data_IF_272502905940
#
_entry.id   IF_272502905940
#
_cell.length_a   1.000
_cell.length_b   1.000
_cell.length_c   1.000
_cell.angle_alpha   90.00
_cell.angle_beta   90.00
_cell.angle_gamma   90.00
#
_symmetry.space_group_name_H-M   'P 1'
#
loop_
_entity.id
_entity.type
_entity.pdbx_description
1 polymer ?
#
# COMPACT_ATOMS: atom_id res chain seq x y z
N UNK A 1 -7.45 25.74 -12.36
CA UNK A 1 -8.18 26.38 -13.47
C UNK A 1 -7.46 25.56 -14.64
N UNK A 2 -8.32 24.97 -15.35
CA UNK A 2 -7.85 23.84 -16.88
C UNK A 2 -8.69 22.45 -16.58
N UNK A 3 -9.71 21.67 -16.60
CA UNK A 3 -10.01 21.61 -17.96
C UNK A 3 -11.92 21.40 -17.70
N UNK A 4 -12.38 22.53 -18.30
CA UNK A 4 -13.80 22.29 -18.96
C UNK A 4 -13.66 22.61 -20.28
N UNK A 5 -13.57 21.58 -21.07
CA UNK A 5 -13.72 21.63 -22.47
C UNK A 5 -13.67 19.75 -22.63
N UNK A 6 -14.14 19.02 -22.45
CA UNK A 6 -14.61 17.94 -23.26
C UNK A 6 -15.63 16.81 -22.98
N UNK A 7 -16.69 17.50 -22.96
CA UNK A 7 -18.10 17.25 -22.49
C UNK A 7 -19.21 17.97 -23.69
N UNK A 8 -18.56 18.09 -24.88
CA UNK A 8 -19.65 18.90 -26.12
C UNK A 8 -19.21 17.91 -27.49
N UNK A 9 -19.43 16.83 -27.50
CA UNK A 9 -18.94 16.50 -28.92
C UNK A 9 -18.92 14.65 -28.70
N UNK A 10 -20.47 14.28 -28.81
CA UNK A 10 -20.40 12.92 -29.44
C UNK A 10 -22.38 12.71 -29.05
N UNK A 11 -22.95 13.38 -29.84
CA UNK A 11 -24.67 13.11 -29.96
C UNK A 11 -24.74 13.63 -31.26
N UNK A 12 -24.19 12.89 -32.26
CA UNK A 12 -25.09 12.56 -33.55
C UNK A 12 -24.19 11.68 -33.98
N UNK A 13 -25.17 10.61 -34.52
CA UNK A 13 -24.63 9.73 -35.41
C UNK A 13 -25.01 8.22 -35.22
N UNK A 14 -26.34 7.63 -35.16
CA UNK A 14 -26.90 6.38 -34.87
C UNK A 14 -28.11 6.62 -35.84
N UNK A 15 -28.75 7.01 -36.95
CA UNK A 15 -29.60 6.61 -37.68
C UNK A 15 -29.56 6.04 -38.55
N UNK A 16 -30.14 4.54 -39.16
CA UNK A 16 -29.80 3.97 -40.01
C UNK A 16 -28.67 3.05 -39.88
N UNK A 17 -29.26 1.34 -39.96
CA UNK A 17 -28.44 0.09 -39.79
C UNK A 17 -29.78 -1.22 -39.96
N UNK A 18 -29.92 -1.38 -40.76
CA UNK A 18 -31.01 -2.24 -41.28
C UNK A 18 -30.90 -3.45 -40.45
N UNK A 19 -32.56 -3.74 -39.73
CA UNK A 19 -32.61 -4.89 -39.07
C UNK A 19 -32.51 -6.20 -40.37
N UNK A 20 -31.54 -7.01 -40.72
CA UNK A 20 -31.17 -8.45 -40.91
C UNK A 20 -32.27 -9.17 -39.78
N UNK A 21 -33.35 -9.67 -40.65
CA UNK A 21 -33.70 -10.92 -39.51
C UNK A 21 -33.48 -11.93 -40.43
N UNK A 22 -32.28 -12.46 -39.38
CA UNK A 22 -31.47 -13.91 -39.90
C UNK A 22 -33.13 -14.66 -39.72
N UNK A 23 -33.85 -15.17 -40.82
CA UNK A 23 -34.71 -16.55 -40.46
C UNK A 23 -33.72 -17.88 -40.53
N UNK A 24 -33.86 -18.26 -39.25
CA UNK A 24 -33.31 -19.76 -39.27
C UNK A 24 -34.79 -20.68 -39.65
N UNK A 25 -34.32 -21.04 -40.76
CA UNK A 25 -35.08 -21.74 -41.30
C UNK A 25 -34.93 -23.33 -40.42
N UNK A 26 -36.01 -23.47 -39.45
CA UNK A 26 -36.09 -24.59 -39.01
C UNK A 26 -36.97 -25.59 -40.22
N UNK A 27 -36.40 -26.49 -40.75
CA UNK A 27 -36.69 -27.53 -41.61
C UNK A 27 -38.10 -28.22 -41.72
N UNK A 28 -38.88 -27.91 -42.38
CA UNK A 28 -40.08 -28.36 -42.09
C UNK A 28 -39.79 -30.05 -42.98
N UNK A 29 -40.54 -31.02 -42.34
CA UNK A 29 -40.55 -32.40 -42.88
C UNK A 29 -42.11 -32.53 -43.43
N UNK A 30 -41.94 -32.07 -44.82
CA UNK A 30 -43.33 -32.71 -45.45
C UNK A 30 -43.83 -33.76 -45.25
N UNK A 31 -44.23 -34.47 -44.03
CA UNK A 31 -45.14 -35.72 -43.90
C UNK A 31 -46.61 -35.27 -44.82
N UNK A 32 -47.03 -35.50 -45.49
CA UNK A 32 -48.06 -35.60 -45.86
C UNK A 32 -49.58 -35.92 -44.54
N UNK A 33 -50.62 -35.06 -44.57
CA UNK A 33 -52.01 -35.38 -44.17
C UNK A 33 -51.44 -35.16 -42.42
N UNK A 34 -51.31 -33.80 -41.88
CA UNK A 34 -51.11 -33.23 -40.59
C UNK A 34 -51.33 -31.84 -40.46
N UNK A 35 -51.95 -32.05 -40.49
CA UNK A 35 -52.52 -30.49 -39.55
C UNK A 35 -52.05 -30.37 -38.42
N UNK A 36 -50.66 -29.99 -37.90
CA UNK A 36 -49.96 -29.54 -36.56
C UNK A 36 -51.26 -28.96 -35.82
N UNK A 37 -52.22 -29.60 -34.90
CA UNK A 37 -52.81 -28.59 -34.03
C UNK A 37 -51.69 -28.43 -32.76
N UNK A 38 -51.07 -27.16 -32.88
CA UNK A 38 -50.66 -26.81 -31.92
C UNK A 38 -51.63 -26.78 -30.45
N UNK A 39 -50.76 -27.72 -30.04
CA UNK A 39 -51.21 -28.35 -28.05
C UNK A 39 -51.40 -27.16 -27.69
N UNK A 40 -52.84 -26.75 -27.59
CA UNK A 40 -53.42 -24.96 -26.96
C UNK A 40 -53.09 -25.93 -25.52
N UNK A 41 -51.59 -24.57 -25.46
CA UNK A 41 -50.95 -24.51 -24.08
C UNK A 41 -51.92 -23.78 -23.17
N UNK A 42 -52.50 -24.38 -22.24
CA UNK A 42 -53.12 -23.53 -21.64
C UNK A 42 -52.86 -22.67 -20.03
N UNK A 43 -51.46 -22.82 -19.94
CA UNK A 43 -50.65 -22.31 -19.19
C UNK A 43 -51.19 -22.13 -17.57
N UNK A 44 -51.86 -23.16 -17.29
CA UNK A 44 -52.16 -23.58 -16.01
C UNK A 44 -51.66 -24.54 -15.33
N UNK A 45 -50.95 -24.59 -14.60
CA UNK A 45 -50.01 -25.72 -13.68
C UNK A 45 -48.60 -25.68 -14.58
N UNK A 46 -48.61 -24.76 -15.68
CA UNK A 46 -47.07 -24.91 -16.47
C UNK A 46 -46.03 -23.99 -15.41
N UNK A 47 -44.88 -24.59 -15.52
CA UNK A 47 -43.30 -23.64 -15.43
C UNK A 47 -43.25 -22.78 -15.92
N UNK A 48 -43.46 -21.02 -15.01
CA UNK A 48 -43.05 -19.93 -15.87
C UNK A 48 -41.93 -19.61 -15.22
N UNK A 49 -41.15 -18.92 -16.29
CA UNK A 49 -39.99 -17.86 -15.74
C UNK A 49 -40.01 -16.41 -15.96
N UNK A 50 -39.34 -15.76 -15.64
CA UNK A 50 -39.21 -14.33 -15.86
C UNK A 50 -38.13 -14.02 -16.70
N UNK A 51 -38.19 -13.06 -17.54
CA UNK A 51 -37.47 -12.88 -18.46
C UNK A 51 -37.61 -11.44 -18.43
N UNK A 52 -36.33 -10.93 -19.31
CA UNK A 52 -36.56 -9.47 -19.38
C UNK A 52 -36.39 -8.54 -18.32
N UNK A 53 -35.91 -8.85 -16.90
CA UNK A 53 -35.90 -8.30 -15.78
C UNK A 53 -34.40 -7.31 -15.61
N UNK A 54 -35.10 -6.14 -15.26
CA UNK A 54 -34.27 -5.32 -15.34
C UNK A 54 -34.63 -4.32 -13.61
N UNK A 55 -33.55 -4.47 -13.04
CA UNK A 55 -33.44 -3.53 -11.60
C UNK A 55 -33.54 -2.13 -11.82
N UNK A 56 -34.61 -1.76 -10.99
CA UNK A 56 -34.10 -0.03 -10.91
C UNK A 56 -32.98 0.03 -10.32
N UNK A 57 -32.15 1.60 -10.65
CA UNK A 57 -31.23 1.96 -10.23
C UNK A 57 -31.31 3.46 -9.58
N UNK A 58 -30.66 4.37 -8.91
CA UNK A 58 -30.96 5.26 -8.23
C UNK A 58 -31.14 6.48 -9.74
N UNK A 59 -30.76 6.21 -10.45
CA UNK A 59 -31.03 7.09 -11.77
C UNK A 59 -31.87 6.10 -12.96
N UNK A 60 -32.30 5.15 -13.01
CA UNK A 60 -32.25 4.55 -13.84
C UNK A 60 -33.66 3.89 -13.77
N UNK A 61 -35.22 3.78 -14.29
CA UNK A 61 -36.02 3.21 -13.88
C UNK A 61 -36.04 1.35 -14.50
N UNK A 62 -36.35 0.73 -14.04
CA UNK A 62 -36.01 -0.60 -13.81
C UNK A 62 -37.86 -1.59 -14.67
N UNK A 63 -37.75 -2.86 -14.85
CA UNK A 63 -38.55 -3.69 -15.42
C UNK A 63 -38.71 -4.95 -14.42
N UNK A 64 -39.71 -5.27 -14.07
CA UNK A 64 -40.23 -6.43 -13.64
C UNK A 64 -40.27 -7.80 -14.35
N UNK A 65 -40.41 -7.46 -15.49
CA UNK A 65 -40.13 -8.77 -16.17
C UNK A 65 -40.82 -9.32 -16.92
N UNK A 66 -41.25 -10.29 -17.94
CA UNK A 66 -42.30 -10.83 -18.26
C UNK A 66 -42.19 -12.31 -17.82
N UNK A 67 -43.19 -12.87 -17.35
CA UNK A 67 -43.46 -14.15 -17.20
C UNK A 67 -44.13 -14.75 -18.74
N UNK A 68 -43.17 -16.33 -18.85
CA UNK A 68 -43.21 -16.46 -19.70
C UNK A 68 -43.74 -18.03 -19.30
N UNK A 69 -44.41 -18.95 -20.56
CA UNK A 69 -44.50 -20.33 -20.30
C UNK A 69 -43.27 -20.91 -21.03
N UNK A 70 -42.80 -21.86 -19.85
CA UNK A 70 -41.70 -22.67 -20.27
C UNK A 70 -41.51 -23.27 -21.55
N UNK A 71 -42.56 -24.13 -21.20
CA UNK A 71 -43.34 -25.01 -22.50
C UNK A 71 -43.52 -24.76 -24.34
N UNK A 72 -44.28 -23.43 -23.90
CA UNK A 72 -44.42 -22.86 -25.31
C UNK A 72 -43.85 -21.33 -25.30
N UNK A 73 -43.36 -20.46 -24.67
CA UNK A 73 -42.66 -19.57 -24.85
C UNK A 73 -43.69 -18.10 -24.98
N UNK A 74 -44.83 -19.01 -24.55
CA UNK A 74 -45.81 -17.85 -24.61
C UNK A 74 -46.01 -16.65 -23.42
N UNK A 75 -45.53 -15.33 -23.33
CA UNK A 75 -45.87 -14.63 -22.49
C UNK A 75 -47.60 -14.49 -21.65
N UNK A 76 -46.87 -14.87 -20.72
CA UNK A 76 -48.33 -15.24 -19.69
C UNK A 76 -48.76 -14.17 -19.52
N UNK A 77 -47.82 -12.93 -18.32
CA UNK A 77 -47.86 -11.96 -18.09
C UNK A 77 -47.04 -10.65 -18.54
N UNK A 78 -47.22 -9.64 -18.68
CA UNK A 78 -46.35 -8.68 -19.09
C UNK A 78 -45.74 -7.95 -17.78
N UNK A 79 -45.10 -7.84 -17.67
CA UNK A 79 -43.46 -6.87 -16.90
C UNK A 79 -44.00 -5.71 -16.56
N UNK A 80 -43.98 -4.88 -15.50
CA UNK A 80 -44.39 -3.74 -15.23
C UNK A 80 -43.22 -2.52 -15.12
N UNK A 81 -43.06 -0.99 -15.76
CA UNK A 81 -41.79 -0.45 -14.87
C UNK A 81 -41.51 -0.18 -13.77
N UNK A 82 -40.38 -0.10 -13.20
CA UNK A 82 -40.17 -0.31 -12.16
C UNK A 82 -39.53 1.24 -11.77
N UNK A 83 -39.95 1.46 -10.56
CA UNK A 83 -40.09 3.44 -10.15
C UNK A 83 -38.16 3.43 -10.32
N UNK A 84 -37.68 4.36 -10.12
CA UNK A 84 -36.56 4.63 -9.77
C UNK A 84 -36.42 4.42 -8.32
N UNK A 85 -34.96 3.20 -8.08
CA UNK A 85 -35.04 3.08 -6.81
C UNK A 85 -33.50 3.64 -6.17
N UNK A 86 -34.06 4.90 -5.29
CA UNK A 86 -32.95 5.71 -4.68
C UNK A 86 -32.00 5.58 -4.53
N UNK A 87 -31.96 4.14 -3.39
CA UNK A 87 -31.23 2.92 -2.39
C UNK A 87 -30.08 2.07 -3.15
N UNK A 88 -30.68 2.20 -4.15
CA UNK A 88 -29.74 0.85 -5.73
C UNK A 88 -28.73 1.57 -6.02
N UNK A 89 -27.74 1.88 -5.29
CA UNK A 89 -26.34 2.92 -6.36
C UNK A 89 -25.28 1.59 -6.62
N UNK A 90 -25.89 0.65 -7.04
CA UNK A 90 -25.09 -0.47 -7.76
C UNK A 90 -23.55 -0.79 -7.52
N UNK A 91 -22.57 -0.76 -8.37
CA UNK A 91 -21.33 -1.10 -8.04
C UNK A 91 -20.22 -0.06 -8.44
N UNK A 92 -20.88 0.89 -9.03
CA UNK A 92 -20.04 2.11 -9.55
C UNK A 92 -19.86 3.60 -8.35
N UNK A 93 -18.96 3.11 -7.59
CA UNK A 93 -19.09 3.80 -6.79
C UNK A 93 -17.10 4.62 -6.65
N UNK A 94 -17.00 5.48 -5.64
CA UNK A 94 -15.78 6.55 -5.71
C UNK A 94 -15.38 6.39 -3.93
N UNK A 95 -14.48 6.35 -3.71
CA UNK A 95 -13.74 6.66 -2.42
C UNK A 95 -13.20 8.21 -2.67
N UNK A 96 -13.52 8.97 -2.15
CA UNK A 96 -12.82 10.05 -1.67
C UNK A 96 -12.70 10.56 -0.42
N UNK A 97 -11.00 11.51 -0.54
CA UNK A 97 -11.18 12.14 1.37
C UNK A 97 -10.76 10.79 2.05
N UNK A 98 -10.24 10.08 1.53
CA UNK A 98 -9.17 8.63 2.43
C UNK A 98 -7.81 9.42 2.89
N UNK A 99 -7.49 9.06 3.99
CA UNK A 99 -6.19 9.65 4.46
C UNK A 99 -5.33 8.61 5.45
N UNK A 100 -4.22 7.65 5.20
CA UNK A 100 -3.85 7.02 6.51
C UNK A 100 -4.21 8.26 7.13
N UNK A 101 -3.64 7.23 8.67
CA UNK A 101 -3.06 7.30 9.71
C UNK A 101 -1.75 7.63 9.86
N UNK A 102 -1.05 8.55 10.45
CA UNK A 102 0.69 8.36 10.89
C UNK A 102 0.48 8.55 12.25
N UNK A 103 1.91 8.23 13.12
CA UNK A 103 2.21 8.32 14.37
C UNK A 103 2.03 9.19 14.81
N UNK A 104 1.33 10.42 14.57
CA UNK A 104 0.75 12.01 15.37
C UNK A 104 -0.38 12.32 14.65
N UNK A 105 -0.75 11.98 13.53
CA UNK A 105 -2.32 12.47 12.67
C UNK A 105 -3.11 11.43 12.56
N UNK A 106 -4.63 11.74 13.08
CA UNK A 106 -5.53 10.33 12.62
C UNK A 106 -5.74 10.74 11.18
N UNK A 107 -5.71 9.25 10.84
CA UNK A 107 -6.48 8.87 9.35
C UNK A 107 -7.88 9.13 9.26
N UNK A 108 -8.25 8.88 7.95
CA UNK A 108 -9.81 8.83 7.62
C UNK A 108 -9.81 7.50 6.43
N UNK A 109 -11.08 6.84 7.09
CA UNK A 109 -11.12 5.78 5.54
C UNK A 109 -11.11 6.33 4.33
N UNK A 110 -12.34 7.53 4.73
CA UNK A 110 -12.66 7.96 3.40
C UNK A 110 -14.35 7.77 3.36
N UNK A 111 -15.00 8.92 2.79
CA UNK A 111 -16.47 8.69 2.22
C UNK A 111 -16.70 8.25 0.60
N UNK A 112 -17.27 6.87 0.36
CA UNK A 112 -17.76 6.21 -0.62
C UNK A 112 -18.74 6.76 -1.29
N UNK A 113 -19.14 7.44 -2.55
CA UNK A 113 -20.06 7.99 -3.19
C UNK A 113 -20.22 7.88 -4.27
N UNK A 114 -21.77 7.36 -4.52
CA UNK A 114 -22.34 6.60 -6.09
C UNK A 114 -21.67 7.59 -7.40
N UNK A 115 -21.43 7.24 -8.48
CA UNK A 115 -20.80 8.49 -9.55
C UNK A 115 -21.99 8.45 -10.10
N UNK A 116 -22.63 7.54 -10.12
CA UNK A 116 -24.16 7.81 -10.92
C UNK A 116 -25.04 9.06 -10.93
N UNK A 117 -25.27 9.02 -9.06
CA UNK A 117 -25.93 9.97 -8.80
C UNK A 117 -25.46 11.51 -7.82
N UNK A 118 -23.89 10.94 -7.25
CA UNK A 118 -23.52 12.01 -6.79
C UNK A 118 -23.67 11.66 -5.23
N UNK A 119 -24.64 10.67 -4.93
CA UNK A 119 -25.01 11.11 -3.43
C UNK A 119 -24.20 10.14 -2.84
N UNK A 120 -23.34 10.53 -1.39
CA UNK A 120 -22.67 9.95 -0.57
C UNK A 120 -23.42 8.78 0.23
N UNK A 121 -22.86 7.17 -0.05
CA UNK A 121 -23.37 6.27 -0.18
C UNK A 121 -23.13 5.23 1.30
N UNK A 122 -21.61 6.03 2.31
CA UNK A 122 -21.43 5.48 3.41
C UNK A 122 -20.31 6.26 3.67
N UNK A 123 -20.28 7.22 4.97
CA UNK A 123 -19.29 7.88 5.67
C UNK A 123 -18.33 7.24 6.56
N UNK A 124 -17.21 7.70 6.04
CA UNK A 124 -16.06 7.26 6.69
C UNK A 124 -16.00 7.10 8.32
N UNK A 125 -14.65 6.68 8.76
CA UNK A 125 -14.65 6.62 9.91
C UNK A 125 -12.97 7.33 10.23
N UNK A 126 -12.76 7.95 11.20
CA UNK A 126 -11.42 8.57 11.59
C UNK A 126 -11.16 7.33 11.95
N UNK A 127 -9.64 7.03 11.84
CA UNK A 127 -8.53 6.20 12.05
C UNK A 127 -7.47 7.12 13.40
N UNK A 128 -7.56 6.95 14.17
CA UNK A 128 -6.78 7.03 15.29
C UNK A 128 -5.29 7.27 14.89
N UNK A 129 -4.33 8.34 15.42
CA UNK A 129 -3.53 7.77 14.96
C UNK A 129 -2.67 6.82 15.99
N UNK A 130 -1.85 5.62 15.69
CA UNK A 130 -0.89 5.01 16.53
C UNK A 130 -0.16 5.21 17.64
N UNK A 131 0.41 6.27 17.37
CA UNK A 131 1.67 6.93 18.55
C UNK A 131 3.00 6.44 17.62
N UNK A 132 3.72 6.87 18.43
CA UNK A 132 5.50 6.30 18.04
C UNK A 132 5.48 4.95 18.71
N UNK A 133 5.69 3.61 17.93
CA UNK A 133 6.79 2.32 18.40
C UNK A 133 8.15 2.83 18.22
N UNK A 134 8.15 2.57 19.33
CA UNK A 134 9.87 3.23 20.06
C UNK A 134 10.89 1.95 19.65
N UNK A 135 12.32 1.92 18.97
CA UNK A 135 13.07 0.80 19.25
C UNK A 135 14.22 1.67 19.98
N UNK A 136 15.38 1.22 21.18
CA UNK A 136 16.00 1.78 21.80
C UNK A 136 17.26 1.95 20.56
N UNK A 137 18.16 2.75 20.59
CA UNK A 137 19.22 3.55 19.90
C UNK A 137 20.34 3.56 20.96
N UNK A 138 21.41 2.98 20.80
CA UNK A 138 22.48 2.37 21.60
C UNK A 138 23.47 4.35 21.95
N UNK A 139 23.65 3.97 23.15
CA UNK A 139 24.76 5.51 23.51
C UNK A 139 25.71 5.01 21.97
N UNK A 140 26.38 6.73 22.07
CA UNK A 140 27.72 6.43 21.60
C UNK A 140 28.79 7.31 22.50
N UNK A 141 29.89 6.45 23.05
CA UNK A 141 30.40 7.04 24.41
C UNK A 141 31.27 8.19 24.02
N UNK A 142 31.35 9.55 24.72
CA UNK A 142 32.70 10.32 24.42
C UNK A 142 33.72 9.77 24.52
N UNK A 143 34.74 10.63 23.46
CA UNK A 143 36.33 10.26 23.63
C UNK A 143 37.44 11.39 23.85
N UNK A 144 38.33 10.87 23.87
CA UNK A 144 39.31 12.01 24.51
C UNK A 144 39.48 13.22 22.97
N UNK A 145 38.71 13.37 22.34
CA UNK A 145 38.36 14.31 21.37
C UNK A 145 37.13 14.59 20.67
N UNK A 146 36.15 14.03 21.33
CA UNK A 146 34.64 13.97 20.36
C UNK A 146 33.76 14.10 21.52
N UNK A 147 32.81 14.86 21.45
CA UNK A 147 31.43 14.50 22.14
C UNK A 147 30.85 13.40 22.02
N UNK A 148 29.92 12.82 22.72
CA UNK A 148 29.35 11.03 22.87
C UNK A 148 27.89 11.76 22.76
N UNK A 149 27.04 10.92 22.74
CA UNK A 149 25.48 10.64 22.47
C UNK A 149 24.71 9.66 23.30
N UNK A 150 24.01 10.28 24.35
CA UNK A 150 23.34 9.56 25.33
C UNK A 150 22.20 8.14 24.61
N UNK A 151 22.37 7.23 25.10
CA UNK A 151 21.37 6.01 24.56
C UNK A 151 19.85 7.05 24.35
N UNK A 152 18.95 6.54 23.19
CA UNK A 152 17.83 7.52 22.97
C UNK A 152 16.92 6.41 22.19
N UNK A 153 15.84 6.79 21.52
CA UNK A 153 14.59 6.00 21.04
C UNK A 153 14.61 6.64 19.71
N UNK A 154 13.92 6.14 18.56
CA UNK A 154 13.66 5.88 17.25
C UNK A 154 12.66 5.55 16.94
N UNK A 155 11.83 5.90 16.48
CA UNK A 155 10.35 5.61 15.77
C UNK A 155 10.73 4.36 14.76
N UNK A 156 9.81 3.28 14.87
CA UNK A 156 10.10 2.71 13.83
C UNK A 156 9.07 2.52 12.20
N UNK A 157 8.54 3.58 13.01
CA UNK A 157 7.48 3.73 11.75
C UNK A 157 7.54 5.10 11.10
N UNK A 158 8.26 6.03 11.31
CA UNK A 158 8.77 7.08 11.33
C UNK A 158 9.96 7.78 11.49
N UNK A 159 10.56 9.05 10.61
CA UNK A 159 11.96 9.26 10.97
C UNK A 159 11.97 9.84 12.48
N UNK A 160 11.37 10.03 13.54
CA UNK A 160 11.04 10.72 14.79
C UNK A 160 12.08 10.12 15.91
N UNK A 161 12.79 10.81 16.04
CA UNK A 161 14.43 10.18 16.97
C UNK A 161 13.72 11.52 18.47
N UNK A 162 13.61 10.70 19.91
CA UNK A 162 13.59 11.47 20.56
C UNK A 162 15.12 12.00 21.03
N UNK A 163 15.05 13.55 21.38
CA UNK A 163 16.08 14.28 21.22
C UNK A 163 17.16 13.23 22.40
N UNK A 164 18.60 13.04 22.08
CA UNK A 164 19.49 12.29 22.98
C UNK A 164 20.10 13.58 23.75
N UNK A 165 20.84 13.46 24.72
CA UNK A 165 21.37 14.50 25.50
C UNK A 165 23.09 14.15 25.24
N UNK A 166 23.72 14.89 24.57
CA UNK A 166 25.32 14.68 24.23
C UNK A 166 25.80 14.96 25.54
N UNK A 167 26.86 13.87 25.31
CA UNK A 167 27.97 13.74 26.50
C UNK A 167 29.03 14.16 25.89
N UNK A 168 29.60 14.91 27.32
CA UNK A 168 30.66 15.73 27.26
C UNK A 168 32.21 15.01 27.07
N UNK A 169 33.40 15.73 26.16
CA UNK A 169 34.41 14.47 26.02
C UNK A 169 34.79 14.02 27.31
N UNK A 170 35.47 13.12 27.42
CA UNK A 170 36.09 12.27 28.06
C UNK A 170 37.24 12.29 28.22
N UNK A 171 38.43 13.25 28.46
CA UNK A 171 39.99 12.64 28.67
C UNK A 171 40.24 11.73 28.85
N UNK A 172 39.84 10.87 29.00
CA UNK A 172 40.51 9.59 29.86
C UNK A 172 39.96 8.26 28.47
N UNK A 173 39.35 8.63 28.08
CA UNK A 173 38.62 7.61 26.70
C UNK A 173 39.45 7.74 25.42
N UNK A 174 40.47 7.03 25.43
CA UNK A 174 41.41 6.71 24.69
C UNK A 174 41.02 5.68 23.44
N UNK A 175 40.12 5.88 22.50
CA UNK A 175 39.53 4.27 21.71
C UNK A 175 40.43 3.62 20.80
N UNK A 176 41.30 4.66 20.14
CA UNK A 176 42.38 4.66 19.00
C UNK A 176 43.55 4.99 19.73
N UNK A 177 43.73 3.14 20.17
CA UNK A 177 45.31 3.00 20.71
C UNK A 177 46.28 2.36 19.68
N UNK A 178 47.56 3.35 19.17
CA UNK A 178 48.75 3.34 18.75
C UNK A 178 49.68 2.36 19.42
N UNK A 179 50.38 1.24 18.72
CA UNK A 179 51.44 0.64 19.93
C UNK A 179 52.71 1.14 18.75
N UNK A 180 53.42 1.43 20.28
CA UNK A 180 54.86 2.29 19.55
C UNK A 180 55.68 0.85 20.08
N UNK A 181 56.47 0.50 18.66
CA UNK A 181 57.17 -0.33 18.29
C UNK A 181 58.79 -0.20 19.31
N UNK A 182 58.75 -1.40 19.81
CA UNK A 182 60.25 -1.88 20.73
C UNK A 182 61.27 -1.69 19.47
N UNK A 183 62.19 -0.99 20.06
CA UNK A 183 63.68 -1.04 19.35
C UNK A 183 64.68 -1.77 20.74
N UNK A 184 65.47 -2.79 19.66
CA UNK A 184 66.34 -3.49 20.25
C UNK A 184 67.78 -2.74 20.27
N UNK A 185 68.39 -2.95 21.55
CA UNK A 185 69.34 -2.19 21.78
C UNK A 185 70.37 -2.79 21.11
N UNK A 186 71.54 -2.05 20.05
CA UNK A 186 73.02 -2.57 19.88
C UNK A 186 73.68 -2.49 20.96
N UNK A 187 75.03 -2.80 20.55
CA UNK A 187 76.46 -2.89 21.56
C UNK A 187 76.47 -1.53 22.04
N UNK A 188 75.99 -0.42 20.47
CA UNK A 188 76.70 0.97 20.63
C UNK A 188 75.33 2.19 21.31
N UNK A 189 74.50 1.36 20.99
CA UNK A 189 73.00 2.47 20.71
C UNK A 189 72.44 1.23 22.33
N UNK A 190 71.52 2.52 22.71
CA UNK A 190 70.29 1.80 23.53
C UNK A 190 68.64 1.75 22.44
N UNK A 191 68.21 0.71 23.19
CA UNK A 191 66.92 0.31 22.60
C UNK A 191 65.43 1.23 23.27
N UNK A 192 64.61 0.49 23.19
CA UNK A 192 63.59 1.48 23.75
C UNK A 192 62.50 0.37 23.84
N UNK A 193 61.53 0.03 24.84
CA UNK A 193 60.44 -0.48 25.00
C UNK A 193 59.36 -0.42 24.34
N UNK A 194 58.79 -1.48 24.66
CA UNK A 194 57.12 -1.07 23.55
C UNK A 194 56.31 0.10 24.44
N UNK A 195 55.58 0.78 23.81
CA UNK A 195 55.12 1.82 24.19
C UNK A 195 53.37 1.82 23.31
N UNK A 196 53.01 3.04 24.07
CA UNK A 196 51.13 3.01 23.03
C UNK A 196 51.36 4.50 23.25
N UNK A 197 50.58 5.12 22.23
CA UNK A 197 49.96 6.67 22.47
C UNK A 197 48.46 6.31 21.75
N UNK A 198 47.78 7.36 22.62
CA UNK A 198 46.23 7.32 21.27
C UNK A 198 46.73 8.31 19.80
N UNK A 199 46.42 7.62 18.93
CA UNK A 199 46.18 7.95 17.62
C UNK A 199 45.31 9.23 17.40
N UNK A 200 44.27 9.62 18.47
CA UNK A 200 43.31 10.86 17.84
C UNK A 200 44.02 11.82 18.83
N UNK A 201 44.49 11.93 19.81
CA UNK A 201 44.83 13.20 20.53
C UNK A 201 46.65 13.68 20.73
N UNK A 202 47.16 12.05 20.47
CA UNK A 202 48.46 12.06 20.89
C UNK A 202 49.27 11.84 22.53
N UNK A 203 48.26 11.67 23.75
CA UNK A 203 48.91 11.49 24.70
C UNK A 203 49.41 9.93 24.76
N UNK A 204 50.49 10.00 25.41
CA UNK A 204 51.32 8.82 25.65
C UNK A 204 50.46 8.06 26.67
N UNK A 205 50.10 6.49 26.49
CA UNK A 205 49.33 6.11 27.38
C UNK A 205 50.20 4.49 28.51
N UNK A 206 51.37 4.59 27.60
CA UNK A 206 52.26 4.03 27.84
C UNK A 206 53.88 4.51 27.60
N UNK A 207 54.61 4.82 28.24
CA UNK A 207 55.93 6.01 27.76
C UNK A 207 57.06 4.39 27.49
N UNK A 208 57.47 4.75 26.43
CA UNK A 208 58.64 3.41 26.19
C UNK A 208 59.67 3.97 27.08
N UNK A 209 60.59 2.78 27.68
CA UNK A 209 61.87 3.02 28.29
C UNK A 209 62.69 3.04 27.69
N UNK A 210 64.41 3.45 28.41
CA UNK A 210 65.21 2.98 27.21
C UNK A 210 66.23 2.14 27.89
N UNK A 211 65.99 1.12 26.97
CA UNK A 211 67.13 -0.45 27.25
C UNK A 211 68.47 0.15 26.81
N UNK A 212 69.27 -0.14 28.28
CA UNK A 212 70.76 0.15 28.15
C UNK A 212 71.11 -0.99 26.64
N UNK A 213 72.67 -0.15 26.55
CA UNK A 213 73.48 -1.05 25.31
C UNK A 213 73.45 -2.30 25.92
N UNK A 214 74.03 -2.82 24.88
CA UNK A 214 74.47 -4.37 24.97
C UNK A 214 75.87 -4.63 25.64
N UNK A 215 77.03 -3.30 25.30
CA UNK A 215 78.16 -3.22 25.81
C UNK A 215 78.87 -4.35 24.90
N UNK A 216 80.65 -4.38 24.58
CA UNK A 216 80.94 -5.30 24.23
C UNK A 216 81.88 -5.78 25.16
N UNK A 217 81.78 -6.94 24.98
CA UNK A 217 83.13 -7.66 26.09
C UNK A 217 83.97 -7.71 25.75
N UNK A 218 85.48 -7.26 25.69
CA UNK A 218 86.60 -7.68 25.46
C UNK A 218 86.92 -9.07 25.79
N UNK A 219 87.29 -10.15 25.16
CA UNK A 219 87.70 -11.07 25.02
C UNK A 219 89.50 -10.57 25.25
N UNK A 220 89.69 -10.64 26.09
CA UNK A 220 91.61 -10.78 26.32
C UNK A 220 91.91 -12.19 25.73
#
# INVERSE_FOLDING_TARGET
>A
MRNKKLYKRLVALILAGCVVVGSSAVGFATGADGVATQAKCYHVGTRKETINYKAATCIEMGYSGDRVCKECGAVVTKGIPLVINLLNHGNNRELRNAKDATCTENGYTGDTYCNDCGVLVFLGKNIKAPGHDYKNVAEVPATCVAEGTAATQQCKRCDYIVPAQSLPIDPNNHANIVKDVAVAPTCTETGLTEGSHCGDCNKILIAQEVVSSTNHTEVI
#
